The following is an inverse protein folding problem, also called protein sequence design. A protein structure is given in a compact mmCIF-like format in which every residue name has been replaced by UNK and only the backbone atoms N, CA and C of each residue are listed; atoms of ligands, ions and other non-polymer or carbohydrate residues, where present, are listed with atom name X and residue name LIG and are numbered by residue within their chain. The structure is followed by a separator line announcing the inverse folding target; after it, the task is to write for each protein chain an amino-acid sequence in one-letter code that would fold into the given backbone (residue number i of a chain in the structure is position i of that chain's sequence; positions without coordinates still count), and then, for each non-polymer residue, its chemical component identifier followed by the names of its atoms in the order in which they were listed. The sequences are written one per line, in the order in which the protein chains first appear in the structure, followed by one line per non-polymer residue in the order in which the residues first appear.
data_IF_896308112644
#
_entry.id   IF_896308112644
#
_cell.length_a   1.000
_cell.length_b   1.000
_cell.length_c   1.000
_cell.angle_alpha   90.00
_cell.angle_beta   90.00
_cell.angle_gamma   90.00
#
_symmetry.space_group_name_H-M   'P 1'
#
loop_
_entity.id
_entity.type
_entity.pdbx_description
1 polymer ?
#
# COMPACT_ATOMS: atom_id res chain seq x y z
N UNK A 1 36.42 -16.49 -14.68
CA UNK A 1 34.83 -16.56 -13.50
C UNK A 1 33.76 -15.63 -14.03
N UNK A 2 33.24 -15.49 -15.03
CA UNK A 2 32.16 -14.48 -14.48
C UNK A 2 31.57 -14.73 -13.75
N UNK A 3 31.38 -13.77 -12.80
CA UNK A 3 30.68 -13.61 -11.45
C UNK A 3 29.22 -12.83 -12.06
N UNK A 4 28.11 -13.37 -12.07
CA UNK A 4 27.08 -12.54 -12.22
C UNK A 4 26.99 -11.32 -11.23
N UNK A 5 26.60 -10.13 -11.94
CA UNK A 5 26.08 -9.34 -11.37
C UNK A 5 25.72 -9.25 -10.41
N UNK A 6 25.77 -8.45 -9.11
CA UNK A 6 25.35 -8.81 -7.63
C UNK A 6 24.46 -7.12 -7.40
N UNK A 7 22.82 -7.64 -7.71
CA UNK A 7 22.10 -6.67 -7.69
C UNK A 7 22.66 -5.46 -6.08
N UNK A 8 22.71 -4.85 -6.02
CA UNK A 8 22.97 -4.01 -4.53
C UNK A 8 21.76 -3.56 -4.36
N UNK A 9 21.00 -2.63 -4.97
CA UNK A 9 19.78 -1.57 -4.42
C UNK A 9 18.62 -1.82 -6.19
N UNK A 10 17.84 -1.17 -5.69
CA UNK A 10 16.38 -1.06 -6.77
C UNK A 10 15.96 0.13 -6.54
N UNK A 11 15.59 0.91 -7.48
CA UNK A 11 14.56 2.02 -7.78
C UNK A 11 13.21 2.37 -8.48
N UNK A 12 12.10 2.53 -7.75
CA UNK A 12 10.98 2.43 -8.64
C UNK A 12 10.81 3.80 -9.47
N UNK A 13 11.03 3.95 -10.24
CA UNK A 13 11.21 5.14 -11.41
C UNK A 13 9.21 5.55 -11.30
N UNK A 14 8.63 6.09 -10.84
CA UNK A 14 7.24 6.65 -11.51
C UNK A 14 7.09 7.88 -12.38
N UNK A 15 7.10 7.72 -13.37
CA UNK A 15 6.96 8.60 -14.38
C UNK A 15 5.38 8.76 -15.15
N UNK A 16 4.94 9.98 -13.90
CA UNK A 16 3.58 10.38 -13.67
C UNK A 16 3.41 11.96 -13.80
N UNK A 17 2.11 12.76 -14.35
CA UNK A 17 2.16 13.99 -13.49
C UNK A 17 2.48 13.97 -12.09
N UNK A 18 3.12 15.35 -11.46
CA UNK A 18 2.87 15.11 -10.32
C UNK A 18 1.75 15.35 -9.36
N UNK A 19 1.69 14.73 -9.07
CA UNK A 19 0.49 14.17 -7.76
C UNK A 19 -0.05 15.37 -6.73
N UNK A 20 -0.90 15.61 -6.80
CA UNK A 20 -1.66 16.95 -6.25
C UNK A 20 -2.10 16.55 -4.28
N UNK A 21 -1.88 17.55 -4.04
CA UNK A 21 -2.11 17.41 -2.61
C UNK A 21 -3.69 17.49 -2.31
N UNK A 22 -4.15 16.76 -1.25
CA UNK A 22 -5.75 16.64 -1.00
C UNK A 22 -5.28 17.03 0.74
N UNK A 23 -6.29 18.19 1.11
CA UNK A 23 -6.20 18.35 2.62
C UNK A 23 -7.19 18.00 3.08
N UNK A 24 -7.41 17.15 3.92
CA UNK A 24 -8.60 16.53 4.91
C UNK A 24 -8.67 16.92 6.60
N UNK A 25 -9.64 17.09 6.69
CA UNK A 25 -9.74 17.23 8.58
C UNK A 25 -9.82 16.16 8.97
N UNK A 26 -9.17 15.76 10.20
CA UNK A 26 -9.79 14.81 10.90
C UNK A 26 -11.04 14.93 11.75
N UNK A 27 -12.05 13.40 11.90
CA UNK A 27 -13.35 13.77 12.27
C UNK A 27 -13.55 14.46 13.20
N UNK A 28 -12.29 14.38 14.39
CA UNK A 28 -11.90 15.47 15.19
C UNK A 28 -12.15 16.58 15.46
N UNK A 29 -12.09 16.87 14.17
CA UNK A 29 -11.43 18.65 13.69
C UNK A 29 -10.11 19.24 14.20
N UNK A 30 -9.60 18.31 14.50
CA UNK A 30 -8.11 19.01 15.09
C UNK A 30 -6.82 18.85 14.30
N UNK A 31 -7.06 18.03 13.33
CA UNK A 31 -5.51 17.83 12.62
C UNK A 31 -5.86 17.86 11.08
N UNK A 32 -5.10 17.85 10.34
CA UNK A 32 -5.16 18.19 9.14
C UNK A 32 -4.07 17.05 8.38
N UNK A 33 -4.87 16.55 7.36
CA UNK A 33 -3.90 15.74 6.87
C UNK A 33 -3.63 15.52 4.74
N UNK A 34 -2.43 15.83 4.63
CA UNK A 34 -2.20 15.88 3.41
C UNK A 34 -1.92 14.36 2.90
N UNK A 35 -2.83 14.44 2.09
CA UNK A 35 -3.09 12.98 1.14
C UNK A 35 -2.11 13.59 -0.44
N UNK A 36 -1.40 12.28 -0.54
CA UNK A 36 -1.36 12.60 -2.26
C UNK A 36 -2.84 11.64 -2.91
N UNK A 37 -2.89 12.79 -4.20
CA UNK A 37 -4.64 12.57 -4.63
C UNK A 37 -4.63 11.15 -5.16
N UNK A 38 -3.23 10.37 -5.73
CA UNK A 38 -3.44 9.08 -6.10
C UNK A 38 -3.13 8.20 -5.65
N UNK A 39 -3.15 6.79 -6.09
CA UNK A 39 -1.87 5.76 -5.30
C UNK A 39 -0.89 5.41 -5.71
N UNK A 40 0.19 5.24 -5.05
CA UNK A 40 1.55 4.99 -5.74
C UNK A 40 1.75 4.50 -7.22
N UNK A 41 2.03 4.35 -8.42
CA UNK A 41 2.38 3.92 -9.75
C UNK A 41 1.00 4.04 -10.12
N UNK A 42 0.04 4.56 -9.73
CA UNK A 42 -1.22 5.13 -10.67
C UNK A 42 -0.98 6.49 -11.40
N UNK A 43 -1.20 6.47 -12.46
CA UNK A 43 -1.20 8.04 -13.41
C UNK A 43 -1.99 8.16 -13.72
N UNK A 44 -3.68 8.12 -13.13
CA UNK A 44 -4.51 9.82 -13.10
C UNK A 44 -5.37 8.85 -11.74
N UNK A 45 -6.10 10.20 -11.28
CA UNK A 45 -6.62 10.38 -9.83
C UNK A 45 -7.91 10.10 -10.38
N UNK A 46 -8.49 10.26 -11.77
CA UNK A 46 -9.89 9.72 -12.40
C UNK A 46 -10.32 8.06 -12.04
N UNK A 47 -11.71 7.77 -12.31
CA UNK A 47 -12.46 6.43 -11.67
C UNK A 47 -11.62 5.40 -12.94
N UNK A 48 -11.24 4.57 -12.03
CA UNK A 48 -11.07 3.48 -13.88
C UNK A 48 -9.22 2.47 -13.42
N UNK A 49 -8.75 1.83 -14.06
CA UNK A 49 -7.70 0.74 -13.80
C UNK A 49 -6.48 1.80 -13.55
N UNK A 50 -6.38 3.39 -14.35
CA UNK A 50 -5.34 3.64 -14.11
C UNK A 50 -5.40 4.92 -12.96
N UNK A 51 -6.18 4.23 -12.39
CA UNK A 51 -6.39 5.01 -10.73
C UNK A 51 -5.78 3.77 -9.68
N UNK A 52 -5.70 2.21 -9.86
CA UNK A 52 -4.85 1.58 -9.06
C UNK A 52 -3.65 1.78 -8.17
N UNK A 53 -2.90 2.11 -9.47
CA UNK A 53 -1.60 2.23 -9.25
C UNK A 53 -0.69 1.12 -8.76
N UNK A 54 0.22 0.34 -8.15
CA UNK A 54 0.72 -1.08 -7.78
C UNK A 54 0.70 -1.16 -6.64
N UNK A 55 1.18 -2.20 -6.14
CA UNK A 55 0.81 -3.29 -5.46
C UNK A 55 2.41 -3.55 -4.60
N UNK A 56 1.94 -3.41 -3.14
CA UNK A 56 3.14 -3.87 -2.47
C UNK A 56 3.20 -4.78 -1.15
N UNK A 57 4.07 -5.77 -1.00
CA UNK A 57 4.02 -6.43 0.13
C UNK A 57 4.48 -5.38 1.09
N UNK A 58 3.91 -5.55 2.19
CA UNK A 58 4.12 -5.14 4.01
C UNK A 58 5.54 -4.52 3.74
N UNK A 59 6.24 -3.63 3.92
CA UNK A 59 7.38 -3.04 4.57
C UNK A 59 8.52 -3.30 3.10
N UNK A 60 8.21 -3.45 1.87
CA UNK A 60 9.07 -3.69 1.12
C UNK A 60 8.68 -2.19 0.31
N UNK A 61 9.97 -1.84 -0.67
CA UNK A 61 10.19 -0.45 -1.40
C UNK A 61 9.40 -0.93 -3.40
N UNK A 62 9.65 -2.53 -3.47
CA UNK A 62 9.84 -2.69 -4.45
C UNK A 62 8.24 -2.74 -4.85
N UNK A 63 7.72 -2.49 -6.02
CA UNK A 63 6.27 -2.84 -6.62
C UNK A 63 5.99 -3.70 -7.38
N UNK A 64 5.18 -4.70 -7.21
CA UNK A 64 4.42 -5.60 -8.03
C UNK A 64 3.07 -5.07 -9.00
N UNK A 65 2.81 -5.41 -10.27
CA UNK A 65 1.78 -5.29 -10.59
C UNK A 65 0.86 -6.17 -10.57
N UNK A 66 -0.83 -5.64 -10.96
CA UNK A 66 -1.95 -6.51 -11.05
C UNK A 66 -1.62 -7.99 -12.11
N UNK A 67 -1.53 -8.99 -11.15
CA UNK A 67 -1.49 -10.25 -12.07
C UNK A 67 -2.58 -10.34 -13.45
N UNK A 68 -2.52 -10.62 -14.58
CA UNK A 68 -2.89 -10.66 -15.55
C UNK A 68 -2.96 -9.81 -16.31
N UNK A 69 -2.55 -8.40 -15.93
CA UNK A 69 -2.06 -7.49 -16.75
C UNK A 69 -0.58 -6.48 -16.70
N UNK A 70 0.45 -7.50 -17.22
CA UNK A 70 1.78 -7.21 -17.48
C UNK A 70 1.36 -5.58 -17.72
N UNK A 71 2.14 -4.40 -16.86
CA UNK A 71 2.22 -3.01 -17.24
C UNK A 71 3.64 -2.97 -17.81
N UNK A 72 4.52 -3.48 -17.84
CA UNK A 72 6.21 -4.04 -18.00
C UNK A 72 6.11 -5.07 -19.29
N UNK A 73 5.34 -5.87 -19.80
CA UNK A 73 5.43 -6.36 -20.90
C UNK A 73 6.43 -5.50 -22.17
N UNK A 74 6.19 -4.26 -22.08
CA UNK A 74 7.04 -3.39 -23.11
C UNK A 74 8.59 -3.78 -22.75
N UNK A 75 8.81 -4.34 -21.69
CA UNK A 75 10.70 -4.21 -21.38
C UNK A 75 10.40 -5.47 -21.32
N UNK A 76 10.12 -6.58 -21.77
CA UNK A 76 10.82 -8.07 -21.32
C UNK A 76 10.82 -8.21 -19.86
N UNK A 77 10.40 -7.52 -19.00
CA UNK A 77 10.49 -8.43 -17.66
C UNK A 77 9.66 -8.82 -16.77
N UNK A 78 10.06 -10.17 -16.98
CA UNK A 78 9.15 -11.50 -16.40
C UNK A 78 8.92 -10.64 -14.51
N UNK A 79 8.03 -10.56 -14.22
CA UNK A 79 7.78 -10.99 -12.71
C UNK A 79 8.04 -12.25 -12.36
N UNK A 80 9.52 -12.49 -12.42
CA UNK A 80 9.13 -14.19 -11.55
C UNK A 80 8.56 -14.11 -10.25
N UNK A 81 7.32 -14.71 -10.18
CA UNK A 81 6.19 -14.85 -9.29
C UNK A 81 7.14 -16.29 -8.32
N UNK A 82 6.41 -16.24 -7.16
CA UNK A 82 6.67 -17.15 -6.52
C UNK A 82 8.26 -17.96 -6.02
N UNK A 83 8.68 -17.11 -4.79
CA UNK A 83 9.74 -18.03 -4.44
C UNK A 83 8.74 -19.17 -3.28
N UNK A 84 9.85 -20.32 -3.43
CA UNK A 84 9.05 -21.36 -2.61
C UNK A 84 9.03 -21.36 -1.60
N UNK A 85 8.10 -21.57 -0.65
CA UNK A 85 7.61 -21.40 1.19
C UNK A 85 8.45 -21.53 1.81
N UNK A 86 9.68 -20.44 2.19
CA UNK A 86 10.16 -20.00 3.04
C UNK A 86 10.22 -18.80 3.54
N UNK A 87 10.54 -18.33 4.52
CA UNK A 87 11.09 -17.37 5.34
C UNK A 87 12.15 -16.36 4.55
N UNK A 88 11.79 -15.43 4.05
CA UNK A 88 13.17 -14.74 3.31
C UNK A 88 13.93 -13.40 3.91
N UNK A 89 14.99 -13.25 4.13
CA UNK A 89 15.70 -12.68 4.51
C UNK A 89 15.41 -11.15 3.81
N UNK A 90 15.77 -10.20 4.54
CA UNK A 90 15.50 -8.36 4.42
C UNK A 90 16.59 -8.59 3.41
N UNK A 91 17.39 -9.18 3.03
CA UNK A 91 19.11 -9.06 2.41
C UNK A 91 18.14 -10.05 0.82
N UNK A 92 17.57 -10.96 1.04
CA UNK A 92 16.80 -11.98 -0.06
C UNK A 92 15.91 -11.24 -0.66
N UNK A 93 15.47 -10.18 0.17
CA UNK A 93 14.23 -9.75 -1.14
C UNK A 93 14.97 -8.48 -1.63
N UNK A 94 15.81 -7.43 -1.16
CA UNK A 94 16.74 -6.42 -2.01
C UNK A 94 17.62 -6.88 -3.39
N UNK A 95 18.08 -8.26 -3.00
CA UNK A 95 18.36 -9.06 -4.07
C UNK A 95 17.28 -9.33 -4.93
N UNK A 96 16.44 -9.44 -4.71
CA UNK A 96 15.21 -10.09 -5.47
C UNK A 96 14.27 -9.08 -5.68
N UNK A 97 14.19 -7.61 -6.11
CA UNK A 97 13.40 -7.09 -6.20
C UNK A 97 11.58 -7.24 -6.58
N UNK A 98 11.75 -8.36 -7.90
CA UNK A 98 10.94 -8.22 -8.75
C UNK A 98 10.41 -9.76 -8.23
N UNK A 99 10.92 -10.65 -7.39
CA UNK A 99 10.02 -11.50 -6.47
C UNK A 99 9.37 -11.57 -5.80
N UNK A 100 7.88 -11.82 -5.98
CA UNK A 100 6.69 -11.62 -4.95
C UNK A 100 6.81 -13.02 -3.97
N UNK A 101 6.82 -12.84 -2.75
CA UNK A 101 7.51 -13.85 -1.54
C UNK A 101 5.89 -14.07 -1.30
N UNK A 102 5.78 -15.31 -1.57
CA UNK A 102 4.56 -16.20 -1.08
C UNK A 102 4.36 -16.43 0.48
N UNK A 103 3.59 -16.70 1.38
CA UNK A 103 3.63 -17.52 2.13
C UNK A 103 4.45 -18.66 2.46
N UNK A 104 4.76 -18.86 3.70
CA UNK A 104 5.86 -20.04 3.90
C UNK A 104 4.52 -20.60 5.30
N UNK A 105 4.78 -21.52 5.78
CA UNK A 105 3.66 -23.08 6.23
C UNK A 105 3.03 -21.82 7.51
N UNK A 106 3.24 -20.77 7.68
CA UNK A 106 3.06 -20.14 8.24
C UNK A 106 3.01 -18.51 7.44
N UNK A 107 1.06 -18.59 7.65
CA UNK A 107 0.79 -17.53 6.75
C UNK A 107 1.07 -15.93 6.91
N UNK A 108 1.57 -15.63 8.55
CA UNK A 108 1.83 -14.23 9.06
C UNK A 108 3.35 -13.79 9.14
N UNK A 109 4.21 -14.81 8.06
CA UNK A 109 5.76 -14.55 7.97
C UNK A 109 6.58 -14.40 7.33
N UNK A 110 5.93 -14.77 6.23
CA UNK A 110 6.68 -15.17 4.76
C UNK A 110 7.83 -13.83 4.90
N UNK A 111 7.56 -12.57 4.96
CA UNK A 111 8.63 -11.52 4.31
C UNK A 111 8.73 -10.50 5.54
N UNK A 112 7.92 -10.36 6.99
CA UNK A 112 8.55 -9.32 7.83
C UNK A 112 8.86 -9.58 8.92
N UNK A 113 8.78 -10.99 9.79
CA UNK A 113 9.30 -11.22 11.17
C UNK A 113 10.02 -10.62 11.73
N UNK A 114 11.10 -10.05 11.37
CA UNK A 114 12.48 -9.93 12.05
C UNK A 114 12.42 -8.27 11.81
N UNK A 115 11.37 -7.66 11.53
CA UNK A 115 12.10 -5.96 11.20
C UNK A 115 10.45 -5.42 10.90
N UNK A 116 10.01 -5.59 12.36
CA UNK A 116 8.76 -4.90 12.23
C UNK A 116 8.25 -2.72 11.91
N UNK A 117 9.61 -2.50 11.72
CA UNK A 117 9.48 -1.33 11.40
C UNK A 117 10.48 -0.58 10.42
N UNK A 118 9.85 -1.48 9.40
CA UNK A 118 10.30 -1.29 8.14
C UNK A 118 9.77 -0.09 7.02
N UNK A 119 9.03 0.26 7.43
CA UNK A 119 8.37 1.60 7.30
C UNK A 119 8.61 2.58 8.26
N UNK A 120 9.06 2.15 9.27
CA UNK A 120 9.27 3.40 10.64
C UNK A 120 7.87 4.05 11.28
N UNK A 121 6.36 2.77 11.01
CA UNK A 121 5.73 3.29 11.36
C UNK A 121 4.98 3.39 13.18
N UNK A 122 6.32 3.15 13.49
CA UNK A 122 5.81 2.83 14.93
C UNK A 122 4.86 3.74 15.62
N UNK A 123 5.66 5.21 15.33
CA UNK A 123 4.00 5.88 15.85
C UNK A 123 4.06 7.41 14.58
N UNK A 124 3.28 8.72 15.30
CA UNK A 124 3.35 9.44 14.67
C UNK A 124 4.83 10.21 14.40
N UNK A 125 5.99 9.89 15.27
CA UNK A 125 7.42 10.80 15.29
C UNK A 125 8.22 10.20 14.71
N UNK A 126 7.97 8.77 14.49
CA UNK A 126 8.80 7.77 13.75
C UNK A 126 9.12 8.20 11.97
N UNK A 127 10.16 8.15 12.19
CA UNK A 127 10.98 9.30 10.49
C UNK A 127 10.74 7.40 9.73
N UNK A 128 10.42 8.25 8.27
CA UNK A 128 10.23 7.37 7.21
C UNK A 128 12.01 6.80 6.59
N UNK A 129 11.72 5.22 6.78
CA UNK A 129 12.57 4.60 6.76
C UNK A 129 12.95 4.51 4.74
N UNK A 130 14.31 4.08 4.41
CA UNK A 130 14.92 3.68 3.22
C UNK A 130 13.69 2.75 2.41
N UNK A 131 12.88 2.14 3.38
CA UNK A 131 12.43 1.13 2.47
C UNK A 131 10.91 1.36 2.09
N UNK A 132 10.52 2.29 2.70
CA UNK A 132 9.22 3.27 2.31
C UNK A 132 8.92 3.86 1.05
N UNK A 133 7.88 3.26 0.42
CA UNK A 133 8.43 3.45 -1.28
C UNK A 133 7.38 4.63 -1.55
N UNK A 134 6.89 5.69 -0.66
CA UNK A 134 6.69 6.82 -1.04
C UNK A 134 7.55 7.72 -1.64
N UNK A 135 6.89 8.89 -2.61
CA UNK A 135 8.34 9.98 -3.01
C UNK A 135 8.70 10.91 -1.76
N UNK A 136 9.88 11.58 -1.94
CA UNK A 136 10.49 12.76 -1.13
C UNK A 136 9.21 13.45 -0.59
N UNK A 137 9.30 13.95 0.49
CA UNK A 137 8.21 14.92 1.38
C UNK A 137 6.63 13.70 1.86
N UNK A 138 6.41 12.08 1.28
CA UNK A 138 5.52 11.09 1.80
C UNK A 138 5.85 10.64 2.36
N UNK A 139 4.98 9.87 3.32
CA UNK A 139 5.11 8.48 3.55
C UNK A 139 4.20 7.76 3.72
N UNK A 140 4.53 6.58 4.10
CA UNK A 140 3.05 5.18 4.11
C UNK A 140 2.62 5.92 5.71
N UNK A 141 1.46 6.23 5.22
CA UNK A 141 0.50 6.51 6.59
C UNK A 141 0.49 5.65 7.74
N UNK A 142 0.26 5.70 8.66
CA UNK A 142 -0.25 4.86 9.83
C UNK A 142 -1.38 5.05 10.12
N UNK A 143 -2.06 4.10 10.99
CA UNK A 143 -3.17 3.45 10.95
C UNK A 143 -3.68 4.70 11.64
N UNK A 144 -3.37 5.50 12.36
CA UNK A 144 -3.80 6.64 13.38
C UNK A 144 -4.63 7.59 12.66
N UNK A 145 -4.06 7.90 11.02
CA UNK A 145 -4.20 8.53 10.24
C UNK A 145 -5.44 8.57 9.19
N UNK A 146 -5.52 6.87 9.17
CA UNK A 146 -7.15 6.67 8.61
C UNK A 146 -8.35 6.42 9.52
N UNK A 147 -7.57 5.91 11.21
CA UNK A 147 -8.41 6.18 11.78
C UNK A 147 -9.30 7.49 12.23
N UNK A 148 -8.87 8.58 12.01
CA UNK A 148 -9.23 9.89 12.37
C UNK A 148 -9.70 10.53 11.05
N UNK A 149 -10.18 9.72 9.71
CA UNK A 149 -10.73 10.29 8.55
C UNK A 149 -12.03 9.38 8.76
N UNK A 150 -12.47 8.37 10.04
CA UNK A 150 -13.48 7.74 9.91
C UNK A 150 -14.31 8.01 11.40
N UNK A 151 -15.34 8.17 11.24
CA UNK A 151 -16.69 8.03 12.62
C UNK A 151 -17.24 6.38 12.24
N UNK A 152 -16.80 6.33 13.74
CA UNK A 152 -17.67 5.10 14.29
C UNK A 152 -18.24 4.09 13.73
N UNK A 153 -17.08 3.29 12.45
CA UNK A 153 -17.06 2.59 11.44
C UNK A 153 -18.05 2.60 10.41
N UNK A 154 -18.82 3.45 10.42
CA UNK A 154 -19.72 4.48 9.69
C UNK A 154 -19.55 5.47 8.79
N UNK A 155 -19.84 4.80 7.58
CA UNK A 155 -20.16 6.51 6.34
C UNK A 155 -20.44 7.77 7.27
N UNK A 156 -19.89 8.76 6.91
CA UNK A 156 -19.91 10.15 7.27
C UNK A 156 -20.65 11.15 6.52
N UNK A 157 -21.17 11.89 6.63
CA UNK A 157 -21.65 12.93 5.40
C UNK A 157 -20.47 13.36 4.85
N UNK A 158 -19.21 13.83 5.14
CA UNK A 158 -17.98 13.29 4.33
C UNK A 158 -17.11 12.44 3.62
N UNK A 159 -17.98 11.49 3.93
CA UNK A 159 -17.36 10.45 2.86
C UNK A 159 -18.50 9.68 1.93
N UNK A 160 -18.90 9.47 0.76
CA UNK A 160 -19.52 8.90 0.20
C UNK A 160 -18.60 7.38 -0.38
N UNK A 161 -19.91 6.62 -0.73
CA UNK A 161 -19.23 4.84 -1.55
C UNK A 161 -20.03 4.93 -2.81
N UNK A 162 -18.79 4.46 -3.63
CA UNK A 162 -19.54 4.24 -4.76
C UNK A 162 -19.07 2.64 -5.23
N UNK A 163 -19.36 2.05 -6.32
CA UNK A 163 -19.52 0.68 -6.82
C UNK A 163 -17.51 0.33 -7.12
N UNK A 164 -16.98 1.66 -7.12
CA UNK A 164 -15.55 1.63 -7.78
C UNK A 164 -14.71 1.95 -6.61
N UNK A 165 -15.05 2.43 -5.62
CA UNK A 165 -14.51 3.40 -4.62
C UNK A 165 -15.18 3.90 -3.44
N UNK A 166 -14.34 4.66 -2.78
CA UNK A 166 -14.50 5.79 -1.64
C UNK A 166 -14.02 7.00 -1.84
N UNK A 167 -15.34 7.90 -1.87
CA UNK A 167 -14.43 9.48 -1.78
C UNK A 167 -14.63 10.41 -0.35
N UNK A 168 -13.39 10.84 0.06
CA UNK A 168 -14.10 11.68 0.53
C UNK A 168 -13.83 13.33 0.76
N UNK A 169 -14.78 13.79 1.41
CA UNK A 169 -14.48 15.63 1.32
C UNK A 169 -13.10 15.77 1.49
N UNK A 170 -12.86 16.80 0.59
CA UNK A 170 -11.43 17.65 1.15
C UNK A 170 -11.51 19.09 1.15
N UNK A 171 -10.54 19.86 2.18
CA UNK A 171 -11.02 21.39 2.55
C UNK A 171 -11.05 21.81 1.45
N UNK A 172 -10.12 21.64 -0.20
CA UNK A 172 -10.60 22.13 -1.11
C UNK A 172 -11.90 22.14 -2.04
N UNK A 173 -12.49 23.73 -2.08
CA UNK A 173 -13.88 23.25 -2.83
C UNK A 173 -13.57 23.15 -4.20
N UNK A 174 -14.41 21.74 -4.52
CA UNK A 174 -14.79 21.07 -5.48
C UNK A 174 -13.91 20.33 -6.27
N UNK A 175 -13.56 19.67 -5.26
CA UNK A 175 -12.45 18.78 -5.03
C UNK A 175 -12.34 17.26 -4.21
N UNK A 176 -12.33 16.22 -4.21
CA UNK A 176 -12.45 14.90 -3.90
C UNK A 176 -11.52 14.16 -3.35
N UNK A 177 -10.71 13.74 -2.62
CA UNK A 177 -10.27 12.52 -2.30
C UNK A 177 -10.68 11.48 -2.43
N UNK A 178 -10.38 10.39 -3.88
CA UNK A 178 -10.85 9.16 -4.47
C UNK A 178 -9.61 8.16 -3.79
N UNK A 179 -10.54 7.12 -3.42
CA UNK A 179 -9.87 5.41 -2.81
C UNK A 179 -10.36 4.71 -3.80
N UNK A 180 -9.75 4.34 -4.82
CA UNK A 180 -10.18 2.74 -5.61
C UNK A 180 -10.34 1.84 -5.00
N UNK A 181 -11.01 1.14 -5.24
CA UNK A 181 -11.41 -0.74 -4.80
C UNK A 181 -10.64 -1.29 -5.83
N UNK A 182 -9.38 -1.46 -5.24
CA UNK A 182 -8.19 -2.17 -6.20
C UNK A 182 -8.13 -3.86 -6.25
N UNK A 183 -9.23 -4.38 -5.40
CA UNK A 183 -8.68 -5.54 -5.05
C UNK A 183 -7.12 -5.68 -4.15
N UNK A 184 -6.90 -7.24 -3.76
CA UNK A 184 -5.83 -8.05 -3.64
C UNK A 184 -4.74 -8.72 -3.95
N UNK A 185 -3.25 -8.88 -4.30
CA UNK A 185 -2.31 -9.70 -4.84
C UNK A 185 -2.35 -10.67 -3.53
N UNK A 186 -3.04 -11.74 -3.72
CA UNK A 186 -3.02 -12.87 -2.67
C UNK A 186 -1.28 -13.67 -2.77
N UNK A 187 -1.40 -14.65 -1.21
CA UNK A 187 -0.28 -15.11 -1.21
C UNK A 187 0.28 -16.04 -2.20
N UNK A 188 -0.46 -16.28 -3.28
CA UNK A 188 -0.27 -17.47 -4.69
C UNK A 188 0.21 -16.55 -6.19
N UNK A 189 0.45 -15.32 -5.62
CA UNK A 189 0.44 -14.18 -6.66
C UNK A 189 -0.74 -14.48 -7.35
N UNK A 190 -2.24 -14.44 -7.24
CA UNK A 190 -3.36 -14.67 -7.90
C UNK A 190 -4.16 -13.27 -7.75
N UNK A 191 -4.58 -12.66 -8.13
CA UNK A 191 -5.22 -11.12 -7.93
C UNK A 191 -6.92 -11.58 -7.41
N UNK A 192 -7.02 -11.51 -6.24
CA UNK A 192 -8.58 -11.48 -5.86
C UNK A 192 -9.11 -9.95 -5.55
N UNK A 193 -10.45 -10.00 -6.28
CA UNK A 193 -11.58 -8.95 -6.00
C UNK A 193 -12.43 -9.13 -5.20
N UNK A 194 -12.67 -8.73 -4.25
CA UNK A 194 -13.09 -9.09 -2.99
C UNK A 194 -14.16 -7.63 -3.01
N UNK A 195 -14.89 -6.79 -4.07
CA UNK A 195 -15.30 -5.26 -3.45
C UNK A 195 -15.11 -4.66 -2.47
N UNK A 196 -13.29 -5.15 -2.01
CA UNK A 196 -13.23 -4.36 -0.73
C UNK A 196 -12.49 -3.38 -0.69
N UNK A 197 -12.35 -2.17 -0.57
CA UNK A 197 -11.43 -1.40 0.16
C UNK A 197 -10.45 -2.09 0.66
N UNK A 198 -9.03 -1.57 0.53
CA UNK A 198 -7.93 -2.27 1.50
C UNK A 198 -6.30 -1.64 0.82
N UNK A 199 -6.11 -1.24 1.72
CA UNK A 199 -4.90 -0.15 2.23
C UNK A 199 -4.25 -0.30 2.92
N UNK A 200 -2.43 -0.39 2.71
CA UNK A 200 -1.56 -0.40 3.48
C UNK A 200 -1.39 0.60 4.69
N UNK A 201 -1.00 0.24 6.14
CA UNK A 201 -0.70 1.32 6.98
C UNK A 201 0.81 0.68 7.12
N UNK A 202 1.53 1.91 7.51
CA UNK A 202 3.48 1.92 8.10
C UNK A 202 3.40 1.40 9.14
N UNK A 203 2.15 0.72 10.38
CA UNK A 203 1.67 0.37 11.81
C UNK A 203 1.97 -0.74 11.80
N UNK A 204 3.14 -1.35 12.23
CA UNK A 204 3.19 -3.01 12.32
C UNK A 204 2.32 -3.44 13.77
N UNK A 205 2.13 -4.59 13.64
CA UNK A 205 1.62 -5.83 14.50
C UNK A 205 2.46 -6.92 14.57
N UNK A 206 1.99 -7.67 15.97
CA UNK A 206 3.49 -8.59 16.33
C UNK A 206 3.85 -9.45 15.01
N UNK A 207 3.04 -10.03 14.31
CA UNK A 207 2.57 -10.78 13.44
C UNK A 207 2.09 -10.31 11.85
N UNK A 208 1.54 -9.40 11.94
CA UNK A 208 0.80 -8.74 10.55
C UNK A 208 1.27 -7.42 10.34
N UNK A 209 0.20 -6.42 9.53
CA UNK A 209 0.24 -5.32 9.47
C UNK A 209 -1.09 -4.59 9.56
N UNK A 210 -1.17 -3.92 9.95
CA UNK A 210 -2.50 -3.19 10.15
C UNK A 210 -2.98 -2.59 8.43
N UNK A 211 -4.19 -2.48 8.61
CA UNK A 211 -5.11 -2.12 7.00
C UNK A 211 -5.23 -1.06 7.49
N UNK A 212 -5.95 0.01 6.52
CA UNK A 212 -7.38 0.31 5.94
C UNK A 212 -8.00 -0.27 5.02
N UNK A 213 -9.62 -0.23 5.59
CA UNK A 213 -10.12 -0.79 4.52
C UNK A 213 -11.71 -0.56 4.34
N UNK A 214 -12.42 -1.11 3.67
CA UNK A 214 -13.88 -1.00 3.63
C UNK A 214 -13.83 -2.05 3.32
N UNK A 215 -15.37 -2.88 3.83
CA UNK A 215 -15.72 -4.57 3.94
C UNK A 215 -16.82 -4.65 4.26
N UNK A 216 -18.25 -5.08 3.13
CA UNK A 216 -19.31 -4.94 4.02
C UNK A 216 -20.26 -4.46 4.48
N UNK A 217 -20.10 -2.63 3.81
CA UNK A 217 -20.80 -1.91 4.42
C UNK A 217 -20.18 -1.45 5.81
N UNK A 218 -18.70 -1.92 5.94
CA UNK A 218 -18.40 -1.11 7.36
C UNK A 218 -16.77 -0.62 7.33
N UNK A 219 -15.92 0.24 8.07
CA UNK A 219 -14.84 0.52 8.15
C UNK A 219 -14.04 -0.50 8.92
N UNK A 220 -13.08 -1.01 8.06
CA UNK A 220 -12.66 -2.11 9.16
C UNK A 220 -11.26 -1.61 9.59
N UNK A 221 -10.47 -1.95 10.46
CA UNK A 221 -9.12 -1.76 10.89
C UNK A 221 -8.77 -3.38 11.22
N UNK A 222 -8.51 -3.59 10.13
CA UNK A 222 -7.94 -5.19 10.06
C UNK A 222 -6.89 -5.49 11.12
N UNK A 223 -7.49 -5.33 12.71
CA UNK A 223 -7.07 -6.58 13.48
C UNK A 223 -6.61 -7.89 12.79
N UNK A 224 -6.92 -7.77 11.56
CA UNK A 224 -7.49 -8.99 11.22
C UNK A 224 -6.01 -10.37 11.22
N UNK A 225 -5.89 -10.80 11.70
CA UNK A 225 -4.72 -12.16 11.82
C UNK A 225 -4.21 -12.59 10.08
N UNK A 226 -5.08 -12.65 9.45
CA UNK A 226 -5.00 -13.21 7.91
C UNK A 226 -4.68 -12.28 6.90
N UNK A 227 -4.53 -10.62 7.56
CA UNK A 227 -3.92 -10.04 6.32
C UNK A 227 -2.23 -10.02 6.52
N UNK A 228 -1.76 -11.14 5.86
CA UNK A 228 -0.26 -11.75 6.45
C UNK A 228 0.53 -10.55 5.62
N UNK A 229 1.44 -10.24 6.01
CA UNK A 229 2.58 -9.37 4.98
C UNK A 229 3.09 -9.68 4.18
N UNK A 230 2.86 -10.60 3.50
CA UNK A 230 3.02 -11.06 2.49
C UNK A 230 2.13 -10.95 0.83
N UNK A 231 0.64 -10.63 1.70
CA UNK A 231 0.07 -9.76 0.28
C UNK A 231 0.35 -8.55 -0.24
N UNK A 232 0.02 -8.81 -1.48
CA UNK A 232 0.05 -7.12 -2.20
C UNK A 232 -1.41 -6.37 -2.05
N UNK A 233 -0.75 -4.89 -1.74
CA UNK A 233 -1.92 -3.61 -1.27
C UNK A 233 -1.65 -2.98 -1.52
N UNK A 234 -2.44 -1.91 -1.87
CA UNK A 234 -1.71 -0.91 -2.74
C UNK A 234 -1.56 0.45 -1.50
N UNK A 235 -0.67 1.22 -1.74
CA UNK A 235 -0.48 2.33 -1.00
C UNK A 235 -1.17 4.03 -1.43
N UNK A 236 -1.58 4.87 -0.27
CA UNK A 236 -1.98 5.73 -0.81
C UNK A 236 -0.74 6.92 0.32
N UNK A 237 0.13 7.62 0.14
CA UNK A 237 1.12 8.64 0.53
C UNK A 237 0.35 9.82 1.62
N UNK A 238 0.82 10.32 2.90
CA UNK A 238 0.33 11.36 3.46
C UNK A 238 1.82 11.85 3.58
N UNK A 239 1.77 13.39 3.39
CA UNK A 239 2.85 13.85 3.97
C UNK A 239 3.47 14.24 5.07
N UNK A 240 4.41 13.88 5.00
CA UNK A 240 5.89 14.27 6.30
C UNK A 240 5.49 15.57 6.91
N UNK A 241 4.91 15.79 7.95
CA UNK A 241 5.05 17.19 8.83
C UNK A 241 5.97 17.60 9.49
#
# INVERSE_FOLDING_TARGET
HDALPILLWSWHIWCAPRPSDRYIHSESGGTIYTFMDRNIGAVSDAVGDNSYGLYYQWGRKDPFEKPGKPLFDVLGMKVSALHELKRVSLSEGILNPMSFFSKGTDIRTAWSFFSPYRWEGRDITAGKSIYDPCPYGYRVPINIVFYNLRKDYYLTENCRMEDTGVYFSVIQPGRELFFPMTGVIDFDYSFVYDNGLQYWTASPMTTTSMTFGWYNGKWIDFYDNDMGTARGLPIRCVRED
#
